data_IF_608276891573
#
_entry.id   IF_608276891573
#
_cell.length_a   1.000
_cell.length_b   1.000
_cell.length_c   1.000
_cell.angle_alpha   90.00
_cell.angle_beta   90.00
_cell.angle_gamma   90.00
#
_symmetry.space_group_name_H-M   'P 1'
#
loop_
_entity.id
_entity.type
_entity.pdbx_description
1 polymer ?
#
# COMPACT_ATOMS: atom_id res chain seq x y z
N UNK A 1 -14.45 -4.30 18.90
CA UNK A 1 -14.87 -3.80 17.61
C UNK A 1 -14.40 -3.18 17.11
N UNK A 2 -13.15 -3.36 16.30
CA UNK A 2 -12.58 -3.22 14.90
C UNK A 2 -12.87 -4.10 13.63
N UNK A 3 -14.01 -3.44 13.16
CA UNK A 3 -15.26 -3.91 12.14
C UNK A 3 -14.54 -5.06 11.01
N UNK A 4 -15.36 -5.97 10.65
CA UNK A 4 -14.89 -7.04 9.65
C UNK A 4 -14.74 -5.91 7.99
N UNK A 5 -15.03 -4.45 8.58
CA UNK A 5 -15.11 -4.00 7.25
C UNK A 5 -13.68 -2.91 7.01
N UNK A 6 -13.46 -2.51 8.40
CA UNK A 6 -12.22 -1.97 8.38
C UNK A 6 -11.21 -3.22 7.57
N UNK A 7 -11.18 -4.07 7.85
CA UNK A 7 -10.05 -5.27 7.50
C UNK A 7 -10.50 -5.49 6.18
N UNK A 8 -12.06 -5.15 5.43
CA UNK A 8 -11.72 -5.25 4.35
C UNK A 8 -11.23 -4.36 3.21
N UNK A 9 -11.57 -3.08 4.14
CA UNK A 9 -11.02 -1.50 3.21
C UNK A 9 -9.36 -1.89 3.54
N UNK A 10 -8.53 -2.17 4.04
CA UNK A 10 -7.21 -2.62 4.32
C UNK A 10 -6.87 -3.53 3.16
N UNK A 11 -7.61 -5.25 3.31
CA UNK A 11 -7.21 -5.74 2.04
C UNK A 11 -7.28 -5.05 0.29
N UNK A 12 -8.54 -4.37 0.43
CA UNK A 12 -8.55 -3.19 -0.69
C UNK A 12 -7.78 -3.01 -1.51
N UNK A 13 -7.05 -1.74 -0.46
CA UNK A 13 -6.28 -0.65 -0.40
C UNK A 13 -4.70 -1.47 -0.61
N UNK A 14 -4.68 -2.74 -0.12
CA UNK A 14 -3.26 -3.30 -0.69
C UNK A 14 -3.56 -4.08 -1.67
N UNK A 15 -4.03 -4.58 -2.09
CA UNK A 15 -4.37 -5.20 -3.36
C UNK A 15 -4.12 -4.56 -4.24
N UNK A 16 -4.80 -3.15 -4.21
CA UNK A 16 -4.29 -2.07 -5.03
C UNK A 16 -3.43 -1.16 -5.29
N UNK A 17 -2.61 -1.31 -4.25
CA UNK A 17 -0.98 -0.58 -3.75
C UNK A 17 0.10 -2.32 -5.05
N UNK A 18 -0.61 -3.71 -4.65
CA UNK A 18 0.23 -4.44 -5.26
C UNK A 18 0.05 -4.75 -6.49
N UNK A 19 -1.19 -4.51 -6.96
CA UNK A 19 -1.48 -3.87 -8.56
C UNK A 19 -0.78 -2.93 -9.22
N UNK A 20 -0.61 -1.83 -8.69
CA UNK A 20 0.34 -0.77 -9.27
C UNK A 20 1.52 -0.75 -9.42
N UNK A 21 2.31 -1.48 -8.26
CA UNK A 21 3.00 -2.77 -8.09
C UNK A 21 3.82 -3.18 -9.44
N UNK A 22 3.55 -4.05 -9.51
CA UNK A 22 3.20 -5.00 -10.36
C UNK A 22 2.92 -4.30 -11.84
N UNK A 23 1.80 -3.72 -12.24
CA UNK A 23 1.74 -2.81 -13.61
C UNK A 23 3.56 -1.75 -13.95
N UNK A 24 4.44 -1.96 -12.78
CA UNK A 24 5.25 -1.04 -12.91
C UNK A 24 6.61 -1.99 -13.03
N UNK A 25 6.32 -3.10 -12.55
CA UNK A 25 7.73 -4.24 -12.53
C UNK A 25 8.33 -3.91 -11.46
N UNK A 26 7.97 -3.47 -10.07
CA UNK A 26 8.64 -2.95 -9.12
C UNK A 26 9.03 -4.37 -8.08
N UNK A 27 9.91 -4.48 -7.79
CA UNK A 27 10.16 -5.15 -6.82
C UNK A 27 9.51 -4.23 -5.46
N UNK A 28 9.30 -5.33 -4.32
CA UNK A 28 8.85 -4.72 -2.51
C UNK A 28 9.72 -3.97 -2.32
N UNK A 29 10.79 -4.55 -2.20
CA UNK A 29 12.36 -3.41 -1.97
C UNK A 29 12.11 -2.68 -2.51
N UNK A 30 11.76 -1.87 -3.94
CA UNK A 30 12.16 -0.75 -4.46
C UNK A 30 11.22 0.24 -4.37
N UNK A 31 9.48 0.01 -4.36
CA UNK A 31 8.77 0.52 -3.49
C UNK A 31 9.10 1.13 -1.96
N UNK A 32 9.64 0.11 -1.39
CA UNK A 32 9.59 0.51 0.35
C UNK A 32 11.13 1.51 0.12
N UNK A 33 12.25 1.24 -0.72
CA UNK A 33 13.05 1.93 -0.73
C UNK A 33 13.09 3.86 -1.32
N UNK A 34 12.08 3.53 -2.07
CA UNK A 34 11.33 4.80 -2.46
C UNK A 34 10.68 5.67 -1.65
N UNK A 35 9.60 5.34 -0.80
CA UNK A 35 8.80 5.83 -0.08
C UNK A 35 9.58 6.20 1.81
N UNK A 36 10.82 5.85 1.47
CA UNK A 36 11.95 5.27 2.48
C UNK A 36 10.71 4.87 3.80
N UNK A 37 10.21 3.72 3.14
CA UNK A 37 10.10 2.30 4.73
C UNK A 37 10.78 1.49 4.62
N UNK A 38 11.02 0.85 6.03
CA UNK A 38 11.45 -0.75 5.73
C UNK A 38 10.76 -1.81 4.93
N UNK A 39 11.57 -2.67 4.36
CA UNK A 39 10.71 -3.72 3.19
C UNK A 39 10.01 -4.66 3.75
N UNK A 40 10.35 -4.78 5.27
CA UNK A 40 9.18 -5.81 6.21
C UNK A 40 7.81 -5.33 6.20
N UNK A 41 8.17 -3.81 6.45
CA UNK A 41 6.73 -3.00 7.00
C UNK A 41 5.87 -3.10 5.37
N UNK A 42 6.53 -2.55 4.62
CA UNK A 42 5.94 -2.61 3.20
C UNK A 42 5.19 -3.76 2.85
N UNK A 43 6.22 -4.78 3.00
CA UNK A 43 5.47 -6.56 2.58
C UNK A 43 4.45 -6.46 3.74
N UNK A 44 4.60 -6.06 4.83
CA UNK A 44 3.08 -6.41 5.58
C UNK A 44 1.89 -5.50 5.25
N UNK A 45 2.34 -3.49 5.01
CA UNK A 45 1.38 -3.11 4.23
C UNK A 45 0.40 -3.82 2.86
N UNK A 46 1.44 -4.59 2.21
CA UNK A 46 0.66 -5.03 0.59
C UNK A 46 0.14 -6.30 1.21
N UNK A 47 0.40 -7.05 2.03
CA UNK A 47 -0.35 -8.40 2.33
C UNK A 47 -1.99 -7.74 3.37
N UNK A 48 -2.11 -6.66 3.85
CA UNK A 48 -3.18 -6.11 4.39
C UNK A 48 -3.07 -6.61 5.90
N UNK A 49 -1.26 -7.03 6.38
CA UNK A 49 -1.53 -7.76 7.68
C UNK A 49 -0.92 -6.27 8.66
N UNK A 50 -0.66 -4.87 7.87
CA UNK A 50 -0.13 -4.03 9.03
C UNK A 50 -1.28 -2.63 7.85
N UNK A 51 -1.56 -1.70 9.06
CA UNK A 51 -2.24 -0.86 8.82
C UNK A 51 -1.47 0.50 8.55
N UNK A 52 -1.70 0.96 7.22
CA UNK A 52 -0.62 1.84 6.85
C UNK A 52 -1.48 3.65 7.49
N UNK A 53 -0.70 4.25 7.98
CA UNK A 53 -1.19 5.44 8.29
C UNK A 53 -1.56 6.04 7.52
N UNK A 54 -1.85 7.57 6.92
CA UNK A 54 -2.05 8.45 5.67
C UNK A 54 -1.02 8.70 5.19
N UNK A 55 0.06 9.44 6.28
CA UNK A 55 1.44 10.08 5.84
C UNK A 55 2.07 8.73 5.47
N UNK A 56 1.86 7.65 6.07
CA UNK A 56 2.71 6.40 5.18
C UNK A 56 2.24 5.80 3.78
N UNK A 57 1.01 5.89 3.75
CA UNK A 57 -0.24 5.73 2.44
C UNK A 57 0.54 6.87 1.35
N UNK A 58 0.35 7.90 1.59
CA UNK A 58 1.03 8.87 0.52
C UNK A 58 1.99 9.26 0.07
N UNK A 59 3.22 8.44 0.96
CA UNK A 59 4.44 8.02 0.71
C UNK A 59 4.72 6.62 -0.28
N UNK A 60 4.00 5.64 -0.46
CA UNK A 60 3.45 4.78 -0.92
C UNK A 60 3.08 5.12 -2.30
N UNK A 61 1.72 5.61 -2.57
CA UNK A 61 1.30 6.64 -3.71
C UNK A 61 2.07 7.45 -4.52
N UNK A 62 3.29 8.23 -3.58
CA UNK A 62 4.02 8.79 -4.58
C UNK A 62 5.31 8.54 -5.17
N UNK A 63 5.79 7.29 -4.52
CA UNK A 63 6.90 5.83 -4.98
C UNK A 63 6.25 5.01 -6.05
N UNK A 64 4.82 4.74 -5.64
CA UNK A 64 4.24 4.12 -6.74
C UNK A 64 4.07 5.28 -8.22
N UNK A 65 3.99 6.28 -7.78
CA UNK A 65 3.91 7.58 -9.13
C UNK A 65 2.23 7.18 -9.87
N UNK A 66 1.37 6.69 -8.58
CA UNK A 66 -0.17 7.16 -9.05
C UNK A 66 -0.86 8.02 -8.47
N UNK A 67 -2.38 8.02 -8.42
CA UNK A 67 -3.18 8.96 -7.67
C UNK A 67 -3.59 8.31 -6.63
N UNK A 68 -4.45 9.12 -5.67
CA UNK A 68 -4.59 8.47 -4.08
C UNK A 68 -6.47 7.62 -4.85
N UNK A 69 -6.82 8.25 -5.82
CA UNK A 69 -7.98 7.52 -6.35
C UNK A 69 -7.72 6.34 -6.92
N UNK A 70 -6.37 5.98 -7.35
CA UNK A 70 -5.70 4.49 -8.28
C UNK A 70 -5.67 3.28 -6.57
N UNK A 71 -5.86 4.14 -5.70
CA UNK A 71 -5.21 3.18 -4.26
C UNK A 71 -6.71 3.29 -3.01
N UNK A 72 -7.44 4.05 -3.46
CA UNK A 72 -8.28 4.17 -2.12
C UNK A 72 -9.42 3.51 -2.52
N UNK A 73 -10.34 3.14 -1.96
CA UNK A 73 -11.68 2.53 -2.17
C UNK A 73 -12.62 3.86 -2.30
N UNK A 74 -13.35 3.65 -3.89
CA UNK A 74 -15.18 4.67 -3.84
C UNK A 74 -15.50 4.15 -3.44
#
# INVERSE_FOLDING_TARGET
MGSSEDKKIILEIADKIKEARLKKNLLQSDVAKQAGLNSNYYAKVERGEAKASGVTLTKIIKALGVKSTDIMPV
#
